data_IF_318242430468
#
_entry.id   IF_318242430468
#
_cell.length_a   1.000
_cell.length_b   1.000
_cell.length_c   1.000
_cell.angle_alpha   90.00
_cell.angle_beta   90.00
_cell.angle_gamma   90.00
#
_symmetry.space_group_name_H-M   'P 1'
#
loop_
_entity.id
_entity.type
_entity.pdbx_description
1 polymer ?
#
# COMPACT_ATOMS: atom_id res chain seq x y z
N UNK A 1 5.86 24.94 9.27
CA UNK A 1 6.56 23.87 8.29
C UNK A 1 7.37 24.13 7.65
N UNK A 2 8.84 23.28 7.11
CA UNK A 2 9.38 24.07 5.78
C UNK A 2 8.70 23.80 4.63
N UNK A 3 8.53 24.46 3.66
CA UNK A 3 7.66 23.94 2.08
C UNK A 3 8.95 22.50 1.66
N UNK A 4 8.37 21.59 1.42
CA UNK A 4 9.13 20.26 1.07
C UNK A 4 9.63 20.28 -0.39
N UNK A 5 10.79 20.33 -0.52
CA UNK A 5 11.63 20.47 -1.39
C UNK A 5 11.38 19.66 -2.77
N UNK A 6 10.72 18.32 -2.83
CA UNK A 6 10.14 17.46 -3.23
C UNK A 6 8.76 17.89 -3.89
N UNK A 7 9.02 17.63 -5.55
CA UNK A 7 7.58 17.78 -6.29
C UNK A 7 6.59 16.89 -5.60
N UNK A 8 6.83 15.25 -5.15
CA UNK A 8 6.56 14.18 -5.32
C UNK A 8 6.67 13.69 -4.08
N UNK A 9 6.12 12.97 -3.19
CA UNK A 9 6.18 12.45 -2.27
C UNK A 9 6.39 10.52 -2.21
N UNK A 10 6.53 9.55 -1.36
CA UNK A 10 6.10 8.30 -1.42
C UNK A 10 5.30 7.95 -0.45
N UNK A 11 3.98 7.68 -0.85
CA UNK A 11 2.79 6.84 0.17
C UNK A 11 3.38 5.74 0.15
N UNK A 12 2.94 5.34 1.72
CA UNK A 12 2.45 3.56 1.80
C UNK A 12 1.69 2.97 2.53
N UNK A 13 1.17 1.85 2.28
CA UNK A 13 0.03 1.52 2.99
C UNK A 13 0.68 -0.11 3.33
N UNK A 14 0.68 -0.65 5.00
CA UNK A 14 0.84 -2.08 5.03
C UNK A 14 -0.60 -2.46 5.73
N UNK A 15 -1.30 -3.60 5.61
CA UNK A 15 -2.06 -4.15 6.39
C UNK A 15 -1.47 -5.74 6.99
N UNK A 16 -2.08 -5.56 8.00
CA UNK A 16 -1.40 -6.76 8.94
C UNK A 16 -2.98 -7.46 9.77
N UNK A 17 -2.94 -8.66 9.67
CA UNK A 17 -4.06 -9.98 10.30
C UNK A 17 -3.39 -10.21 11.61
N UNK A 18 -4.12 -9.39 12.98
CA UNK A 18 -3.79 -10.04 14.25
C UNK A 18 -4.73 -11.32 14.37
N UNK A 19 -3.37 -11.92 15.07
CA UNK A 19 -3.91 -13.59 15.15
C UNK A 19 -5.27 -13.41 16.75
N UNK A 20 -4.81 -12.75 17.44
CA UNK A 20 -6.12 -11.86 18.45
C UNK A 20 -6.26 -10.88 18.04
N UNK A 21 -7.75 -10.56 19.01
CA UNK A 21 -8.18 -9.35 19.10
C UNK A 21 -7.38 -8.06 19.89
N UNK A 22 -7.03 -6.88 19.84
CA UNK A 22 -6.19 -6.03 19.77
C UNK A 22 -5.81 -5.78 21.79
N UNK A 23 -7.10 -6.25 22.49
CA UNK A 23 -7.24 -6.24 23.50
C UNK A 23 -7.09 -7.32 24.15
N UNK A 24 -6.58 -8.59 23.76
CA UNK A 24 -5.90 -9.54 24.19
C UNK A 24 -4.95 -9.34 25.07
N UNK A 25 -4.54 -10.03 25.98
CA UNK A 25 -3.60 -9.71 26.92
C UNK A 25 -2.41 -10.33 25.74
N UNK A 26 -2.24 -10.85 24.67
CA UNK A 26 -1.07 -11.39 23.87
C UNK A 26 -0.31 -10.32 22.90
N UNK A 27 -1.55 -9.80 22.86
CA UNK A 27 -1.37 -8.72 21.56
C UNK A 27 -0.99 -7.24 22.26
N UNK A 28 -1.13 -7.01 24.02
CA UNK A 28 -0.51 -6.20 24.58
C UNK A 28 0.89 -5.46 23.94
N UNK A 29 1.99 -6.31 24.89
CA UNK A 29 3.58 -6.07 23.59
C UNK A 29 3.26 -5.56 22.40
N UNK A 30 2.16 -5.44 21.71
CA UNK A 30 2.54 -5.05 20.17
C UNK A 30 1.91 -3.92 20.55
N UNK A 31 0.78 -3.71 21.24
CA UNK A 31 0.14 -2.18 21.73
C UNK A 31 1.46 -1.28 22.13
N UNK A 32 1.63 -1.59 23.75
CA UNK A 32 2.81 -0.88 23.96
C UNK A 32 3.87 -0.37 22.92
N UNK A 33 3.93 -1.33 22.31
CA UNK A 33 5.50 -0.84 20.88
C UNK A 33 4.78 0.30 19.83
N UNK A 34 3.57 0.79 19.45
CA UNK A 34 2.85 1.62 19.02
C UNK A 34 3.51 2.91 18.98
N UNK A 35 3.21 3.79 20.55
CA UNK A 35 3.40 4.89 20.71
C UNK A 35 5.19 5.21 20.99
N UNK A 36 5.85 4.66 20.98
CA UNK A 36 7.41 4.61 20.84
C UNK A 36 8.03 4.82 18.95
N UNK A 37 6.79 3.75 18.15
CA UNK A 37 7.25 3.76 16.90
C UNK A 37 6.73 4.44 16.33
N UNK A 38 5.27 4.75 16.12
CA UNK A 38 4.94 6.19 15.77
C UNK A 38 5.94 7.60 16.07
N UNK A 39 6.10 7.96 17.16
CA UNK A 39 7.17 8.56 17.77
C UNK A 39 8.32 8.68 16.85
N UNK A 40 9.05 7.49 16.82
CA UNK A 40 10.07 7.50 16.11
C UNK A 40 10.12 7.48 14.53
N UNK A 41 9.26 7.51 13.62
CA UNK A 41 8.48 8.01 12.45
C UNK A 41 8.46 9.78 12.95
N UNK A 42 7.56 9.98 13.70
CA UNK A 42 7.52 11.59 13.62
C UNK A 42 8.60 11.98 13.56
N UNK A 43 9.45 11.67 14.25
CA UNK A 43 11.11 12.03 14.37
C UNK A 43 12.09 11.77 13.29
N UNK A 44 11.47 11.10 12.10
CA UNK A 44 12.24 10.87 11.41
C UNK A 44 12.57 11.43 10.31
N UNK A 45 14.06 11.87 9.57
CA UNK A 45 14.39 12.45 8.36
C UNK A 45 13.46 12.09 7.21
N UNK A 46 12.79 13.05 6.60
CA UNK A 46 12.29 12.86 5.67
C UNK A 46 10.79 12.27 5.92
N UNK A 47 10.63 11.96 7.23
CA UNK A 47 9.20 11.85 7.03
C UNK A 47 8.48 12.79 7.30
N UNK A 48 6.65 12.89 6.68
CA UNK A 48 5.86 13.85 6.17
C UNK A 48 4.52 13.68 7.03
N UNK A 49 3.89 12.39 7.01
CA UNK A 49 2.56 12.44 7.26
C UNK A 49 2.37 11.04 8.01
N UNK A 50 1.76 10.84 8.95
CA UNK A 50 0.84 9.08 8.96
C UNK A 50 -0.49 9.29 9.40
N UNK A 51 -1.54 8.38 8.91
CA UNK A 51 -2.88 8.03 9.14
C UNK A 51 -3.01 8.25 10.79
N UNK A 52 -3.69 8.92 11.55
CA UNK A 52 -4.30 8.84 12.62
C UNK A 52 -5.57 9.11 12.71
N UNK A 53 -6.20 8.54 14.10
CA UNK A 53 -7.86 8.64 14.00
C UNK A 53 -7.95 9.79 14.31
N UNK A 54 -9.15 10.65 14.18
CA UNK A 54 -9.48 12.10 14.37
C UNK A 54 -9.54 12.14 16.05
N UNK A 55 -8.52 12.66 16.62
CA UNK A 55 -8.47 12.66 18.46
C UNK A 55 -7.67 11.81 19.15
N UNK A 56 -6.79 10.92 18.43
CA UNK A 56 -6.08 9.65 18.59
C UNK A 56 -4.51 9.94 18.27
N UNK A 57 -3.96 9.12 18.87
CA UNK A 57 -2.27 9.07 18.46
C UNK A 57 -1.96 8.70 17.38
N UNK A 58 -2.84 6.90 16.93
CA UNK A 58 -2.67 6.57 15.93
C UNK A 58 -4.32 5.89 14.84
N UNK A 59 -4.37 5.22 14.16
CA UNK A 59 -4.85 4.48 13.35
C UNK A 59 -5.80 3.33 13.78
N UNK A 60 -5.45 3.06 14.84
CA UNK A 60 -5.95 1.20 15.25
C UNK A 60 -6.53 1.01 15.82
N UNK A 61 -7.89 2.30 15.98
CA UNK A 61 -9.59 2.31 15.33
C UNK A 61 -9.28 1.73 14.14
N UNK A 62 -9.32 2.82 13.35
CA UNK A 62 -9.19 2.67 11.91
C UNK A 62 -9.43 0.51 11.64
N UNK A 63 -10.88 0.09 11.05
CA UNK A 63 -10.78 -1.05 10.70
C UNK A 63 -11.31 -1.08 9.42
N UNK A 64 -10.60 -0.30 8.60
CA UNK A 64 -11.19 -0.74 7.02
C UNK A 64 -10.96 -2.16 6.13
N UNK A 65 -10.65 -2.68 6.43
CA UNK A 65 -9.85 -4.06 6.36
C UNK A 65 -10.74 -5.30 7.07
N UNK A 66 -11.17 -5.27 8.24
CA UNK A 66 -11.93 -6.51 8.74
C UNK A 66 -11.06 -5.97 10.38
N UNK A 67 -12.13 -6.31 11.40
CA UNK A 67 -12.21 -6.50 12.71
C UNK A 67 -10.36 -6.73 13.40
N UNK A 68 -10.06 -8.18 12.58
CA UNK A 68 -8.00 -7.92 13.36
C UNK A 68 -7.34 -7.07 12.15
N UNK A 69 -7.90 -6.84 10.96
CA UNK A 69 -7.01 -6.20 10.61
C UNK A 69 -6.25 -5.13 11.36
N UNK A 70 -4.83 -4.26 11.46
CA UNK A 70 -4.53 -3.49 11.63
C UNK A 70 -4.03 -2.73 10.16
N UNK A 71 -4.37 -1.36 9.96
CA UNK A 71 -3.21 -0.48 8.67
C UNK A 71 -2.42 0.90 9.23
N UNK A 72 -1.65 0.27 8.52
CA UNK A 72 -0.72 1.48 8.67
C UNK A 72 -0.53 2.14 6.99
N UNK A 73 -0.79 3.60 7.20
CA UNK A 73 -0.53 4.82 6.16
C UNK A 73 0.17 5.77 6.66
N UNK A 74 1.35 5.46 5.44
CA UNK A 74 2.25 6.84 5.94
C UNK A 74 2.88 7.38 4.57
N UNK A 75 2.97 9.13 4.77
CA UNK A 75 3.85 9.66 3.36
C UNK A 75 5.45 10.09 3.77
N UNK A 76 6.22 10.04 2.94
CA UNK A 76 7.87 10.11 3.06
C UNK A 76 8.10 10.80 1.93
N UNK A 77 9.39 11.75 2.14
CA UNK A 77 9.74 12.50 0.95
C UNK A 77 10.61 11.56 0.15
N UNK A 78 11.22 10.48 0.38
CA UNK A 78 11.52 9.69 -0.39
C UNK A 78 11.66 7.76 -0.25
N UNK A 79 11.37 7.13 -0.44
CA UNK A 79 11.63 5.68 -0.71
C UNK A 79 13.07 5.30 0.66
N UNK A 80 14.12 6.03 0.05
CA UNK A 80 15.42 5.66 0.97
C UNK A 80 14.97 6.08 1.94
N UNK A 81 14.38 7.68 2.79
CA UNK A 81 13.84 8.07 4.33
C UNK A 81 12.85 6.72 4.94
N UNK A 82 11.81 6.17 4.03
CA UNK A 82 11.19 5.40 4.48
C UNK A 82 11.69 3.81 4.90
N UNK A 83 12.72 3.79 3.84
CA UNK A 83 13.60 2.01 3.96
C UNK A 83 14.54 2.68 4.97
N UNK A 84 15.12 3.54 5.64
CA UNK A 84 15.99 3.70 6.72
C UNK A 84 14.93 3.57 7.95
N UNK A 85 13.91 4.48 7.90
CA UNK A 85 13.22 3.82 9.24
C UNK A 85 12.51 2.74 8.90
N UNK A 86 12.24 2.29 8.90
CA UNK A 86 11.73 1.02 8.51
C UNK A 86 12.69 -0.50 9.11
N UNK A 87 14.00 0.13 8.69
CA UNK A 87 15.23 -1.36 8.83
C UNK A 87 16.30 -0.54 9.45
N UNK A 88 16.47 0.53 9.77
CA UNK A 88 17.82 1.37 10.77
C UNK A 88 17.20 1.79 12.19
N UNK A 89 15.50 1.61 12.49
CA UNK A 89 15.18 2.85 13.51
C UNK A 89 14.29 1.49 14.57
N UNK A 90 13.82 2.17 16.01
CA UNK A 90 13.25 1.23 16.26
C UNK A 90 12.31 0.53 15.77
N UNK A 91 11.67 0.20 14.78
CA UNK A 91 10.58 -0.36 14.07
C UNK A 91 11.34 -1.75 13.64
N UNK A 92 12.79 -1.84 13.04
CA UNK A 92 12.89 -3.25 12.92
C UNK A 92 12.96 -4.04 14.29
N UNK A 93 12.44 -3.67 15.13
CA UNK A 93 12.04 -4.40 16.66
C UNK A 93 10.73 -5.59 16.79
N UNK A 94 9.61 -4.32 16.13
CA UNK A 94 8.42 -5.05 15.15
C UNK A 94 8.51 -6.15 14.43
N UNK A 95 9.43 -5.20 13.43
CA UNK A 95 9.93 -6.68 12.18
C UNK A 95 10.26 -7.80 12.81
N UNK A 96 11.37 -7.75 13.93
CA UNK A 96 11.75 -9.06 14.25
C UNK A 96 10.88 -9.55 14.76
N UNK A 97 10.25 -9.20 15.66
CA UNK A 97 8.78 -10.18 16.69
C UNK A 97 7.42 -10.28 15.62
N UNK A 98 7.00 -9.37 14.92
CA UNK A 98 5.48 -9.81 14.12
C UNK A 98 4.65 -11.15 13.89
N UNK A 99 5.62 -11.89 13.75
CA UNK A 99 4.98 -13.86 14.12
C UNK A 99 4.71 -13.65 15.31
N UNK A 100 5.17 -13.08 16.11
CA UNK A 100 4.39 -13.32 17.72
C UNK A 100 2.75 -12.95 17.30
N UNK A 101 2.34 -11.93 16.60
CA UNK A 101 1.07 -11.06 16.62
C UNK A 101 0.31 -11.18 15.62
N UNK A 102 0.85 -11.13 14.32
CA UNK A 102 0.35 -11.67 13.16
C UNK A 102 0.29 -12.79 12.34
N UNK A 103 -0.89 -13.24 11.84
CA UNK A 103 -0.86 -14.21 10.77
C UNK A 103 0.14 -13.71 9.59
N UNK A 104 0.60 -14.96 8.98
CA UNK A 104 1.87 -15.03 8.10
C UNK A 104 0.42 -14.14 6.98
N UNK A 105 1.34 -13.16 5.85
CA UNK A 105 0.76 -12.59 4.88
C UNK A 105 0.76 -13.61 3.57
N UNK A 106 -0.21 -14.50 3.05
CA UNK A 106 -0.35 -15.43 1.88
C UNK A 106 0.01 -14.10 0.62
N UNK A 107 -0.70 -13.07 0.58
CA UNK A 107 -0.44 -11.83 -0.35
C UNK A 107 0.19 -10.71 -0.19
N UNK A 108 0.54 -9.94 -1.51
CA UNK A 108 1.17 -8.81 -1.11
C UNK A 108 0.50 -7.94 0.17
N UNK A 109 0.44 -7.94 1.23
CA UNK A 109 0.48 -6.55 2.37
C UNK A 109 1.02 -5.13 2.42
N UNK A 110 2.08 -4.90 1.99
CA UNK A 110 2.51 -3.65 1.55
C UNK A 110 2.53 -3.16 0.45
N UNK A 111 2.08 -1.92 -0.03
CA UNK A 111 1.96 -1.20 -1.23
C UNK A 111 2.98 0.36 -1.21
N UNK A 112 3.34 0.42 -1.99
CA UNK A 112 4.41 1.85 -2.07
C UNK A 112 3.79 2.50 -3.88
N UNK A 113 3.47 3.77 -3.36
CA UNK A 113 3.25 4.99 -4.56
C UNK A 113 3.66 6.17 -4.44
N UNK A 114 3.78 7.11 -5.63
CA UNK A 114 4.16 8.21 -5.84
C UNK A 114 3.16 8.81 -5.37
N UNK A 115 3.00 9.94 -4.72
CA UNK A 115 1.49 11.09 -4.81
C UNK A 115 2.57 12.37 -4.77
N UNK A 116 1.56 13.49 -5.49
CA UNK A 116 2.20 14.81 -5.73
C UNK A 116 2.51 15.18 -4.26
N UNK A 117 3.41 16.31 -4.29
CA UNK A 117 3.78 16.62 -2.68
C UNK A 117 2.70 17.66 -2.37
N UNK A 118 2.59 17.20 -0.60
CA UNK A 118 0.95 17.85 0.06
C UNK A 118 -0.16 16.88 -0.58
N UNK A 119 -0.18 16.11 -0.69
CA UNK A 119 -1.19 15.20 -0.87
C UNK A 119 -1.26 13.93 -0.16
N UNK A 120 -2.49 13.67 0.68
CA UNK A 120 -2.56 12.80 1.79
C UNK A 120 -3.55 11.97 1.22
N UNK A 121 -3.03 10.71 1.07
CA UNK A 121 -3.72 9.77 0.94
C UNK A 121 -5.11 9.67 1.54
N UNK A 122 -5.68 8.89 1.27
CA UNK A 122 -6.88 8.26 1.82
C UNK A 122 -6.65 6.90 2.03
N UNK A 123 -7.45 6.12 2.76
CA UNK A 123 -7.51 5.07 3.37
C UNK A 123 -8.39 3.84 2.10
N UNK A 124 -9.59 5.00 1.36
CA UNK A 124 -10.02 3.94 0.09
C UNK A 124 -8.92 4.06 -1.14
N UNK A 125 -8.05 5.51 -1.19
CA UNK A 125 -6.58 4.94 -2.93
C UNK A 125 -5.71 4.28 -2.24
N UNK A 126 -5.54 4.09 -1.12
CA UNK A 126 -3.98 3.03 -0.09
C UNK A 126 -4.48 1.56 -0.59
N UNK A 127 -6.24 1.32 -0.18
CA UNK A 127 -6.89 -0.04 -0.33
C UNK A 127 -6.69 -0.24 -2.05
N UNK A 128 -7.43 0.89 -2.92
CA UNK A 128 -7.11 0.61 -4.64
C UNK A 128 -6.05 0.09 -4.50
N UNK A 129 -4.75 0.61 -4.49
CA UNK A 129 -3.25 0.40 -5.03
C UNK A 129 -3.03 -0.65 -4.47
N UNK A 130 -3.55 -1.04 -3.01
CA UNK A 130 -2.81 -2.41 -2.95
C UNK A 130 -3.61 -3.69 -3.50
N UNK A 131 -5.06 -3.68 -4.49
CA UNK A 131 -5.83 -4.53 -4.58
C UNK A 131 -4.92 -4.38 -6.35
N UNK A 132 -4.65 -3.03 -6.69
CA UNK A 132 -3.99 -3.54 -8.05
C UNK A 132 -3.00 -4.10 -8.03
N UNK A 133 -1.97 -3.94 -6.99
CA UNK A 133 -0.91 -4.67 -6.64
C UNK A 133 -1.04 -6.18 -6.90
N UNK A 134 -2.00 -6.98 -5.95
CA UNK A 134 -2.28 -8.00 -5.50
C UNK A 134 -2.69 -8.58 -7.75
N UNK A 135 -3.65 -7.70 -7.98
CA UNK A 135 -4.25 -7.77 -9.19
C UNK A 135 -3.20 -8.31 -10.14
N UNK A 136 -2.63 -7.57 -10.70
CA UNK A 136 -1.50 -7.05 -11.87
C UNK A 136 0.24 -7.20 -11.25
N UNK A 137 0.39 -7.44 -10.03
CA UNK A 137 1.82 -7.24 -9.96
C UNK A 137 2.22 -5.81 -9.83
N UNK A 138 4.05 -5.58 -9.42
CA UNK A 138 4.32 -4.24 -9.77
C UNK A 138 3.95 -3.42 -10.72
N UNK A 139 3.75 -2.25 -10.11
CA UNK A 139 4.11 -0.90 -11.77
C UNK A 139 4.17 0.04 -11.12
N UNK A 140 4.44 1.55 -11.82
CA UNK A 140 4.74 2.64 -11.38
C UNK A 140 3.20 3.34 -10.61
N UNK A 141 2.26 2.52 -10.84
CA UNK A 141 0.80 2.99 -9.77
C UNK A 141 0.67 2.06 -8.69
N UNK A 142 1.85 1.33 -8.33
CA UNK A 142 1.65 0.25 -7.18
C UNK A 142 2.57 -1.04 -6.84
N UNK A 143 3.56 -0.69 -6.37
CA UNK A 143 4.73 -1.60 -5.96
C UNK A 143 5.05 -1.39 -4.46
N UNK A 144 6.50 -2.50 -4.01
CA UNK A 144 6.88 -2.38 -3.31
C UNK A 144 8.61 -2.47 -2.92
N UNK A 145 8.87 -2.53 -1.73
CA UNK A 145 10.42 -2.48 -1.77
C UNK A 145 11.34 -3.96 -2.56
N UNK A 146 10.77 -4.52 -3.16
CA UNK A 146 11.43 -5.55 -4.19
C UNK A 146 11.32 -4.59 -5.44
N UNK A 147 10.84 -3.76 -5.76
CA UNK A 147 11.00 -2.80 -6.96
C UNK A 147 11.32 -1.41 -6.85
N UNK A 148 11.61 -0.47 -7.75
CA UNK A 148 12.08 0.71 -8.07
C UNK A 148 11.34 1.12 -8.66
N UNK A 149 10.56 2.43 -8.78
CA UNK A 149 10.20 3.31 -9.98
C UNK A 149 10.05 4.59 -9.24
N UNK A 150 10.30 5.79 -10.18
CA UNK A 150 10.66 6.66 -9.69
C UNK A 150 8.98 7.72 -10.04
N UNK A 151 9.14 8.94 -9.01
CA UNK A 151 7.99 9.61 -9.43
C UNK A 151 7.37 10.33 -11.24
N UNK A 152 8.37 9.79 -11.93
CA UNK A 152 8.67 10.76 -13.09
C UNK A 152 7.52 9.30 -14.10
N UNK A 153 7.60 8.22 -13.48
CA UNK A 153 7.23 7.09 -13.98
C UNK A 153 5.77 6.85 -13.29
N UNK A 154 5.17 6.90 -12.59
CA UNK A 154 4.28 7.42 -11.95
C UNK A 154 3.11 8.63 -12.59
N UNK A 155 3.88 9.57 -12.84
CA UNK A 155 3.25 10.77 -13.73
C UNK A 155 2.32 10.38 -15.17
N UNK A 156 3.51 9.34 -15.40
CA UNK A 156 3.38 9.12 -17.32
C UNK A 156 1.94 7.50 -17.48
N UNK A 157 2.40 6.99 -16.46
CA UNK A 157 1.86 6.10 -16.20
C UNK A 157 -0.02 6.36 -15.85
N UNK A 158 -0.19 7.19 -14.77
CA UNK A 158 -1.08 8.11 -14.38
C UNK A 158 -2.09 8.77 -16.01
N UNK A 159 -1.14 9.31 -16.87
CA UNK A 159 -1.43 10.28 -18.05
C UNK A 159 -2.32 8.71 -18.63
N UNK A 160 -1.37 7.92 -18.70
CA UNK A 160 -1.73 6.78 -19.63
C UNK A 160 -3.26 6.41 -19.19
N UNK A 161 -3.12 6.05 -17.97
CA UNK A 161 -4.39 5.27 -17.51
C UNK A 161 -5.86 6.12 -17.87
N UNK A 162 -5.38 7.57 -17.54
CA UNK A 162 -6.61 8.30 -18.18
C UNK A 162 -7.16 8.69 -19.54
N UNK A 163 -6.20 8.40 -20.38
CA UNK A 163 -6.48 8.11 -21.63
C UNK A 163 -7.18 6.85 -22.63
N UNK A 164 -7.00 5.63 -21.86
CA UNK A 164 -7.66 4.51 -21.68
C UNK A 164 -8.64 4.02 -21.04
N UNK A 165 -9.42 5.11 -20.94
CA UNK A 165 -10.46 5.15 -20.12
C UNK A 165 -11.88 4.10 -20.36
N UNK A 166 -12.69 3.55 -19.67
CA UNK A 166 -13.23 2.45 -19.45
C UNK A 166 -13.97 1.45 -20.47
N UNK A 167 -13.82 2.33 -21.94
CA UNK A 167 -14.54 1.61 -23.30
C UNK A 167 -13.11 1.07 -23.81
N UNK A 168 -12.27 1.13 -23.19
CA UNK A 168 -11.05 -0.03 -24.21
C UNK A 168 -11.12 -1.42 -23.79
N UNK A 169 -10.93 -1.38 -22.79
CA UNK A 169 -11.26 -2.71 -21.69
C UNK A 169 -12.12 -3.80 -21.95
N UNK A 170 -13.43 -3.24 -22.40
CA UNK A 170 -14.70 -3.65 -22.97
C UNK A 170 -14.54 -4.30 -24.33
N UNK A 171 -13.86 -3.78 -24.99
CA UNK A 171 -13.67 -4.16 -26.86
C UNK A 171 -12.21 -5.22 -26.85
N UNK A 172 -11.26 -4.93 -26.05
CA UNK A 172 -10.20 -6.02 -26.57
C UNK A 172 -11.19 -7.48 -25.52
N UNK A 173 -11.29 -7.66 -24.88
CA UNK A 173 -12.37 -8.67 -24.71
C UNK A 173 -13.61 -9.36 -25.49
N UNK A 174 -14.24 -8.24 -26.08
CA UNK A 174 -15.18 -8.61 -27.30
C UNK A 174 -14.40 -9.11 -28.52
N UNK A 175 -13.10 -9.04 -28.73
CA UNK A 175 -12.66 -9.35 -29.86
C UNK A 175 -12.06 -11.21 -29.54
N UNK A 176 -12.00 -11.31 -28.52
CA UNK A 176 -11.44 -12.54 -28.81
C UNK A 176 -11.88 -13.31 -28.70
N UNK A 177 -13.76 -13.14 -28.25
CA UNK A 177 -14.64 -14.17 -28.75
C UNK A 177 -14.86 -14.31 -29.96
N UNK A 178 -13.81 -14.53 -30.78
CA UNK A 178 -14.59 -15.15 -32.62
C UNK A 178 -15.13 -16.64 -32.31
N UNK A 179 -16.19 -17.06 -32.68
CA UNK A 179 -16.16 -18.62 -32.74
C UNK A 179 -15.76 -19.21 -33.93
N UNK A 180 -15.39 -20.18 -33.41
CA UNK A 180 -14.87 -21.43 -34.68
C UNK A 180 -15.71 -22.04 -35.74
N UNK A 181 -14.98 -21.93 -36.76
CA UNK A 181 -15.75 -22.35 -38.17
C UNK A 181 -16.36 -23.76 -37.83
N UNK A 182 -17.75 -23.67 -38.73
CA UNK A 182 -18.79 -25.36 -38.07
C UNK A 182 -17.81 -25.88 -39.31
N UNK A 183 -17.19 -27.59 -38.97
CA UNK A 183 -16.46 -28.46 -40.01
C UNK A 183 -17.68 -29.21 -40.84
N UNK A 184 -17.52 -28.85 -41.93
CA UNK A 184 -18.95 -29.72 -43.07
C UNK A 184 -18.15 -30.67 -43.30
N UNK A 185 -19.14 -31.95 -43.38
CA UNK A 185 -18.79 -33.69 -43.50
C UNK A 185 -19.87 -33.08 -44.13
N UNK A 186 -18.83 -34.20 -45.56
CA UNK A 186 -19.72 -34.39 -46.72
C UNK A 186 -19.18 -36.30 -46.38
N UNK A 187 -20.85 -37.05 -46.72
CA UNK A 187 -20.50 -38.20 -46.79
C UNK A 187 -21.04 -38.28 -47.86
N UNK A 188 -20.65 -39.38 -49.32
CA UNK A 188 -20.75 -40.52 -49.95
C UNK A 188 -20.69 -41.49 -49.90
#
# INVERSE_FOLDING_TARGET
MPASTHAAHLAQLNVATLRHSLDDPRVAPFVEMLDPVNAAADGAPGFVWRLVEDGEADATGLRPAGENVIVNLSVWETQEALWDFAYRSGHLEVMRRRREWFERNVEAHLVLWWVPAGHLPTVGEALERLADLRAHGPSPRAFTFASSYTAAEAVVEAAQHLQAGPSAQTELSARSARPAPAGNSAAV
#
